data_IF_499580304427
#
_entry.id   IF_499580304427
#
_cell.length_a   1.000
_cell.length_b   1.000
_cell.length_c   1.000
_cell.angle_alpha   90.00
_cell.angle_beta   90.00
_cell.angle_gamma   90.00
#
_symmetry.space_group_name_H-M   'P 1'
#
loop_
_entity.id
_entity.type
_entity.pdbx_description
1 polymer ?
#
# COMPACT_ATOMS: atom_id res chain seq x y z
N UNK A 1 8.20 -6.26 -12.82
CA UNK A 1 7.21 -6.64 -12.06
C UNK A 1 6.60 -5.30 -11.12
N UNK A 2 7.96 -4.20 -10.76
CA UNK A 2 7.20 -3.62 -9.87
C UNK A 2 5.75 -2.66 -10.16
N UNK A 3 5.66 -2.28 -10.88
CA UNK A 3 4.57 -1.26 -11.15
C UNK A 3 2.79 -1.97 -11.75
N UNK A 4 3.41 -3.15 -12.24
CA UNK A 4 2.13 -3.70 -12.62
C UNK A 4 1.51 -4.49 -11.00
N UNK A 5 2.59 -5.24 -10.48
CA UNK A 5 1.73 -5.80 -9.29
C UNK A 5 1.64 -4.91 -8.24
N UNK A 6 1.91 -3.40 -8.09
CA UNK A 6 1.46 -2.36 -7.22
C UNK A 6 -0.23 -1.96 -8.05
N UNK A 7 -0.38 -2.26 -9.07
CA UNK A 7 -1.49 -1.74 -9.67
C UNK A 7 -2.78 -3.10 -9.40
N UNK A 8 -1.95 -4.35 -9.41
CA UNK A 8 -2.90 -5.64 -9.01
C UNK A 8 -2.86 -5.55 -7.77
N UNK A 9 -2.13 -5.25 -6.46
CA UNK A 9 -2.30 -4.79 -5.61
C UNK A 9 -3.62 -3.52 -4.73
N UNK A 10 -3.56 -2.44 -6.10
CA UNK A 10 -4.33 -1.30 -6.10
C UNK A 10 -6.10 -1.97 -6.28
N UNK A 11 -5.88 -3.09 -6.87
CA UNK A 11 -6.98 -3.00 -7.85
C UNK A 11 -7.71 -4.39 -7.41
N UNK A 12 -7.42 -5.17 -6.91
CA UNK A 12 -7.74 -6.91 -6.86
C UNK A 12 -7.54 -7.73 -5.26
N UNK A 13 -7.60 -5.97 -4.43
CA UNK A 13 -7.99 -6.58 -3.43
C UNK A 13 -8.58 -5.68 -2.34
N UNK A 14 -10.40 -6.10 -1.59
CA UNK A 14 -10.97 -5.18 -0.85
C UNK A 14 -10.88 -4.65 0.33
N UNK A 15 -11.37 -3.12 0.30
CA UNK A 15 -11.08 -2.32 1.24
C UNK A 15 -12.00 -2.82 2.29
N UNK A 16 -12.56 -3.88 2.80
CA UNK A 16 -13.30 -4.35 3.32
C UNK A 16 -12.38 -4.71 4.96
N UNK A 17 -12.93 -4.68 5.86
CA UNK A 17 -12.41 -5.25 7.16
C UNK A 17 -13.03 -6.19 7.94
N UNK A 18 -12.52 -7.68 7.75
CA UNK A 18 -13.71 -8.75 8.22
C UNK A 18 -13.75 -8.33 9.61
N UNK A 19 -14.96 -8.69 10.21
CA UNK A 19 -14.83 -8.94 11.70
C UNK A 19 -14.47 -9.92 12.33
N UNK A 20 -14.42 -11.46 11.26
CA UNK A 20 -13.77 -12.71 11.82
C UNK A 20 -12.49 -12.94 11.20
N UNK A 21 -11.48 -13.82 11.82
CA UNK A 21 -10.29 -13.96 11.93
C UNK A 21 -9.95 -15.15 9.84
N UNK A 22 -9.69 -14.89 8.81
CA UNK A 22 -9.25 -15.17 7.83
C UNK A 22 -8.77 -16.28 7.31
N UNK A 23 -9.56 -17.05 7.81
CA UNK A 23 -9.00 -18.41 7.30
C UNK A 23 -9.50 -18.82 5.43
N UNK A 24 -8.27 -18.20 4.86
CA UNK A 24 -8.89 -18.81 3.75
C UNK A 24 -9.55 -17.38 2.98
N UNK A 25 -9.66 -18.33 1.28
CA UNK A 25 -9.94 -17.20 0.28
C UNK A 25 -10.51 -15.38 0.18
N UNK A 26 -10.10 -14.36 0.70
CA UNK A 26 -10.09 -13.23 0.51
C UNK A 26 -9.14 -12.12 0.54
N UNK A 27 -9.07 -11.95 -0.69
CA UNK A 27 -7.91 -10.85 -0.93
C UNK A 27 -8.78 -9.43 -0.76
N UNK A 28 -8.20 -9.12 1.44
CA UNK A 28 -8.38 -8.37 1.92
C UNK A 28 -6.86 -7.07 2.32
N UNK A 29 -7.20 -6.04 1.71
CA UNK A 29 -5.71 -4.96 1.96
C UNK A 29 -5.54 -4.69 3.79
N UNK A 30 -6.04 -5.47 4.40
CA UNK A 30 -5.66 -5.49 6.02
C UNK A 30 -5.04 -6.51 6.32
N UNK A 31 -4.67 -7.33 5.54
CA UNK A 31 -3.39 -8.87 5.54
C UNK A 31 -2.03 -8.16 5.57
N UNK A 32 -1.57 -8.86 6.34
CA UNK A 32 0.18 -8.60 6.40
C UNK A 32 0.97 -8.88 4.98
N UNK A 33 0.48 -9.81 4.47
CA UNK A 33 0.83 -10.24 3.07
C UNK A 33 0.86 -9.01 2.04
N UNK A 34 -0.04 -8.44 2.13
CA UNK A 34 -0.89 -7.33 1.11
C UNK A 34 0.04 -6.02 1.55
N UNK A 35 0.25 -5.79 2.24
CA UNK A 35 1.06 -4.18 3.15
C UNK A 35 2.73 -4.58 2.92
N UNK A 36 3.20 -5.89 2.95
CA UNK A 36 4.67 -6.48 2.97
C UNK A 36 5.01 -6.10 1.05
N UNK A 37 3.82 -6.47 0.24
CA UNK A 37 4.19 -6.49 -1.05
C UNK A 37 3.84 -4.83 -1.54
N UNK A 38 2.65 -4.03 -0.81
CA UNK A 38 3.23 -2.68 -1.23
C UNK A 38 4.06 -1.93 -1.18
N UNK A 39 4.58 -2.34 0.37
CA UNK A 39 6.00 -1.88 0.45
C UNK A 39 7.45 -1.85 -0.04
N UNK A 40 7.34 -3.27 -0.24
CA UNK A 40 8.33 -3.66 -0.93
C UNK A 40 8.44 -3.32 -2.77
N UNK A 41 7.23 -3.60 -3.34
CA UNK A 41 6.90 -2.74 -4.28
C UNK A 41 7.33 -1.44 -4.36
N UNK A 42 6.66 -0.27 -3.90
CA UNK A 42 6.96 0.90 -3.64
C UNK A 42 8.89 1.95 -3.51
N UNK A 43 9.35 0.54 -2.36
CA UNK A 43 10.62 0.54 -2.19
C UNK A 43 12.18 0.47 -3.57
N UNK A 44 11.16 -0.48 -4.34
CA UNK A 44 11.56 -0.80 -5.64
C UNK A 44 11.25 0.25 -6.58
N UNK A 45 9.95 1.10 -6.64
CA UNK A 45 9.94 1.77 -7.51
C UNK A 45 10.37 2.91 -7.39
N UNK A 46 10.68 3.84 -5.71
CA UNK A 46 11.59 4.94 -5.81
C UNK A 46 13.11 4.56 -5.94
N UNK A 47 13.77 3.49 -5.95
CA UNK A 47 15.31 2.78 -5.70
C UNK A 47 15.07 2.96 -7.61
N UNK A 48 14.02 2.46 -8.54
CA UNK A 48 14.34 2.40 -10.28
C UNK A 48 13.76 3.88 -10.44
N UNK A 49 13.50 4.56 -9.75
CA UNK A 49 12.70 6.63 -10.20
C UNK A 49 11.56 6.37 -11.30
N UNK A 50 10.55 5.31 -10.73
CA UNK A 50 9.51 5.23 -11.18
C UNK A 50 8.79 5.69 -10.68
N UNK A 51 8.36 6.13 -9.36
CA UNK A 51 7.85 7.22 -9.01
C UNK A 51 7.96 8.69 -9.18
N UNK A 52 6.49 9.28 -9.83
CA UNK A 52 6.87 10.78 -10.07
C UNK A 52 7.56 11.72 -8.81
N UNK A 53 8.63 13.10 -9.60
CA UNK A 53 8.99 13.55 -8.80
C UNK A 53 8.38 13.94 -7.16
N UNK A 54 7.10 14.79 -7.81
CA UNK A 54 6.59 15.46 -6.89
C UNK A 54 5.67 14.40 -5.81
N UNK A 55 6.10 12.80 -6.14
CA UNK A 55 5.51 12.16 -5.35
C UNK A 55 6.76 11.31 -4.11
N UNK A 56 7.91 11.73 -4.41
CA UNK A 56 8.99 11.18 -4.04
C UNK A 56 8.70 11.25 -2.06
N UNK A 57 9.15 12.56 -2.09
CA UNK A 57 9.09 12.87 -0.40
C UNK A 57 8.00 11.85 0.70
N UNK A 58 6.44 12.09 -0.51
CA UNK A 58 5.65 11.77 0.05
C UNK A 58 5.65 10.00 0.66
N UNK A 59 6.34 9.50 -0.58
CA UNK A 59 5.91 7.76 -0.82
C UNK A 59 7.66 7.39 0.33
N UNK A 60 8.52 8.44 0.53
CA UNK A 60 9.52 8.20 1.56
C UNK A 60 9.11 8.03 2.85
N UNK A 61 8.48 9.01 2.80
CA UNK A 61 7.67 9.64 4.63
C UNK A 61 6.97 7.99 4.73
N UNK A 62 5.99 7.86 3.64
CA UNK A 62 5.71 6.48 3.65
C UNK A 62 5.77 5.52 4.33
N UNK A 63 7.00 4.69 3.46
CA UNK A 63 8.02 4.12 4.17
C UNK A 63 8.69 3.99 5.61
N UNK A 64 8.94 5.63 5.66
CA UNK A 64 9.56 5.47 6.81
C UNK A 64 8.33 5.30 7.64
N UNK A 65 7.32 5.44 7.90
CA UNK A 65 6.28 5.57 8.91
C UNK A 65 5.35 3.90 9.18
N UNK A 66 5.19 3.36 7.64
CA UNK A 66 4.72 2.01 7.70
C UNK A 66 5.67 0.89 7.84
N UNK A 67 7.09 0.92 8.05
CA UNK A 67 8.17 0.38 7.98
C UNK A 67 8.73 0.42 9.60
N UNK A 68 8.69 1.64 10.48
CA UNK A 68 9.21 2.04 11.28
C UNK A 68 8.65 0.86 12.45
N UNK A 69 9.72 0.76 13.71
CA UNK A 69 9.17 -0.61 15.21
C UNK A 69 8.08 0.37 15.46
N UNK A 70 7.43 1.60 15.43
CA UNK A 70 6.54 1.83 16.27
C UNK A 70 5.16 1.24 15.26
N UNK A 71 4.92 1.70 14.16
CA UNK A 71 3.92 0.77 12.95
C UNK A 71 4.05 -0.59 13.61
N UNK A 72 4.99 -1.81 13.39
CA UNK A 72 4.94 -2.47 13.66
C UNK A 72 4.57 -3.11 15.06
N UNK A 73 4.52 -1.92 16.10
CA UNK A 73 4.68 -2.08 17.40
C UNK A 73 2.66 -1.65 17.56
N UNK A 74 1.83 -1.38 16.53
CA UNK A 74 0.09 -0.58 16.22
C UNK A 74 -0.35 -1.92 16.31
N UNK A 75 -1.54 -1.69 16.11
CA UNK A 75 -2.62 -2.59 16.62
C UNK A 75 -3.20 -3.00 14.87
N UNK A 76 -3.75 -3.48 14.76
CA UNK A 76 -4.37 -4.13 13.00
C UNK A 76 -4.72 -2.73 12.48
N UNK A 77 -4.24 -2.60 11.50
CA UNK A 77 -4.94 -2.00 10.16
C UNK A 77 -5.97 -1.39 10.10
N UNK A 78 -6.22 -0.11 10.14
CA UNK A 78 -7.50 0.85 10.05
C UNK A 78 -7.95 1.16 8.14
N UNK A 79 -9.42 1.82 8.42
CA UNK A 79 -9.99 1.59 7.04
C UNK A 79 -8.87 2.97 6.87
N UNK A 80 -8.56 4.16 7.73
CA UNK A 80 -7.98 5.37 7.29
C UNK A 80 -6.82 4.99 6.66
N UNK A 81 -5.92 3.94 7.08
CA UNK A 81 -4.66 3.28 6.58
C UNK A 81 -4.50 3.21 5.03
N UNK A 82 -5.40 2.00 4.95
CA UNK A 82 -6.14 1.70 3.60
C UNK A 82 -6.47 2.97 2.72
N UNK A 83 -7.62 3.89 3.18
CA UNK A 83 -7.53 4.65 1.86
C UNK A 83 -6.67 5.86 1.87
N UNK A 84 -5.29 5.83 2.84
CA UNK A 84 -4.25 6.81 2.79
C UNK A 84 -3.20 5.52 1.90
N UNK A 85 -3.04 4.68 1.72
CA UNK A 85 -2.07 3.85 0.79
C UNK A 85 -3.17 3.62 -0.68
N UNK A 86 -4.83 3.74 -0.31
CA UNK A 86 -4.73 4.16 -2.09
C UNK A 86 -4.70 4.87 -2.71
N UNK A 87 -5.05 5.82 -2.20
CA UNK A 87 -4.76 6.93 -2.30
C UNK A 87 -3.59 7.86 -3.40
N UNK A 88 -2.31 7.34 -2.25
CA UNK A 88 -1.10 7.30 -2.99
C UNK A 88 -0.55 6.45 -4.34
N UNK A 89 -1.00 5.14 -4.21
CA UNK A 89 -0.97 4.31 -5.40
C UNK A 89 -1.72 5.11 -6.43
N UNK A 90 -3.06 5.70 -6.33
CA UNK A 90 -3.84 5.93 -7.30
C UNK A 90 -2.60 7.18 -7.93
N UNK A 91 -2.70 8.26 -6.86
CA UNK A 91 -1.49 9.20 -7.76
C UNK A 91 0.07 8.91 -8.63
N UNK A 92 0.37 7.53 -8.08
CA UNK A 92 1.96 6.95 -8.35
C UNK A 92 1.47 6.27 -10.15
N UNK A 93 0.36 5.89 -9.46
CA UNK A 93 -0.19 4.89 -11.05
C UNK A 93 -0.86 6.06 -12.38
N UNK A 94 -1.09 7.13 -11.78
CA UNK A 94 -1.40 8.24 -12.87
C UNK A 94 -3.01 8.26 -12.70
N UNK A 95 -3.79 7.94 -11.91
CA UNK A 95 -5.24 7.24 -11.52
C UNK A 95 -5.40 9.00 -10.74
N UNK A 96 -6.18 10.13 -11.45
CA UNK A 96 -6.34 10.89 -11.03
C UNK A 96 -6.65 12.33 -11.53
N UNK A 97 -7.21 11.76 -12.68
CA UNK A 97 -7.83 12.94 -13.42
C UNK A 97 -8.68 12.41 -14.40
N UNK A 98 -10.29 12.58 -13.80
CA UNK A 98 -11.26 13.06 -14.15
C UNK A 98 -11.81 13.97 -13.89
#
# INVERSE_FOLDING_TARGET
MTMEHLKRLRNEFSDDIPDTVLHGDGSFKVRRNWWQGVIGDLETALSKGLVPNDLKQETEGFLEHYTSDEFHAQPLTTSEDIGKVNSLLDRILGRGQI
#
